data_IF_045078954771
#
_entry.id   IF_045078954771
#
_cell.length_a   1.000
_cell.length_b   1.000
_cell.length_c   1.000
_cell.angle_alpha   90.00
_cell.angle_beta   90.00
_cell.angle_gamma   90.00
#
_symmetry.space_group_name_H-M   'P 1'
#
loop_
_entity.id
_entity.type
_entity.pdbx_description
1 polymer ?
#
# COMPACT_ATOMS: atom_id res chain seq x y z
N UNK A 1 13.75 16.64 12.98
CA UNK A 1 13.10 16.64 11.66
C UNK A 1 13.78 15.38 10.57
N UNK A 2 13.22 14.37 10.42
CA UNK A 2 14.18 13.81 9.59
C UNK A 2 14.72 14.16 8.30
N UNK A 3 16.16 13.69 7.83
CA UNK A 3 16.45 14.06 6.43
C UNK A 3 15.85 13.91 5.79
N UNK A 4 15.40 14.45 4.81
CA UNK A 4 14.92 13.73 3.42
C UNK A 4 15.23 15.25 2.11
N UNK A 5 16.76 15.64 2.53
CA UNK A 5 17.52 16.42 2.02
C UNK A 5 17.78 15.90 0.46
N UNK A 6 18.09 14.87 0.32
CA UNK A 6 18.83 13.67 -0.76
C UNK A 6 17.93 12.74 -1.42
N UNK A 7 18.31 11.77 -1.98
CA UNK A 7 17.50 10.75 -2.63
C UNK A 7 18.30 9.68 -1.64
N UNK A 8 19.51 9.81 -1.25
CA UNK A 8 20.20 8.81 -0.09
C UNK A 8 19.84 9.16 0.76
N UNK A 9 19.08 9.99 1.15
CA UNK A 9 18.88 10.58 2.87
C UNK A 9 17.17 9.98 2.84
N UNK A 10 16.44 9.82 2.10
CA UNK A 10 15.73 9.28 2.16
C UNK A 10 15.25 7.67 1.68
N UNK A 11 15.85 7.00 1.00
CA UNK A 11 16.21 5.70 0.90
C UNK A 11 17.13 5.30 2.31
N UNK A 12 17.73 6.38 3.10
CA UNK A 12 18.03 5.53 4.34
C UNK A 12 17.59 5.31 5.14
N UNK A 13 16.07 6.92 5.38
CA UNK A 13 14.76 6.66 6.02
C UNK A 13 14.00 5.37 5.94
N UNK A 14 13.78 5.26 4.73
CA UNK A 14 12.74 4.26 4.38
C UNK A 14 13.68 2.11 4.72
N UNK A 15 15.03 2.59 4.63
CA UNK A 15 15.62 1.50 5.22
C UNK A 15 15.59 1.15 6.70
N UNK A 16 15.57 2.35 7.24
CA UNK A 16 15.64 2.13 9.29
C UNK A 16 14.20 1.53 9.40
N UNK A 17 13.07 2.39 8.08
CA UNK A 17 11.43 1.51 8.73
C UNK A 17 11.39 -0.29 7.79
N UNK A 18 12.54 -0.79 7.69
CA UNK A 18 12.54 -2.30 7.18
C UNK A 18 11.91 -2.01 5.43
N UNK A 19 11.92 -0.74 4.91
CA UNK A 19 11.93 -0.87 3.55
C UNK A 19 13.12 -0.43 2.78
N UNK A 20 13.55 -1.69 1.81
CA UNK A 20 14.58 -1.84 1.20
C UNK A 20 13.86 -1.19 -0.22
N UNK A 21 14.46 -0.17 -0.96
CA UNK A 21 14.33 -0.28 -2.04
C UNK A 21 15.40 0.64 -3.21
N UNK A 22 15.52 0.64 -4.52
CA UNK A 22 16.24 1.03 -5.54
C UNK A 22 16.42 2.60 -5.49
N UNK A 23 17.82 2.73 -6.18
CA UNK A 23 17.68 3.91 -6.68
C UNK A 23 16.66 4.78 -6.71
N UNK A 24 15.93 4.44 -7.99
CA UNK A 24 15.17 4.78 -9.20
C UNK A 24 13.81 4.99 -8.06
N UNK A 25 13.46 4.07 -7.01
CA UNK A 25 12.11 4.17 -6.36
C UNK A 25 12.48 5.49 -5.10
N UNK A 26 13.74 5.57 -4.74
CA UNK A 26 14.41 6.39 -3.97
C UNK A 26 14.21 7.68 -4.20
N UNK A 27 14.20 7.62 -5.51
CA UNK A 27 14.77 9.01 -6.64
C UNK A 27 13.23 10.08 -6.60
N UNK A 28 12.02 8.71 -6.86
CA UNK A 28 10.72 9.28 -7.39
C UNK A 28 10.02 9.46 -5.88
N UNK A 29 10.40 9.10 -4.84
CA UNK A 29 9.94 9.13 -4.00
C UNK A 29 10.47 10.38 -2.82
N UNK A 30 11.99 10.79 -3.31
CA UNK A 30 12.38 12.32 -3.08
C UNK A 30 11.80 13.18 -3.83
N UNK A 31 11.73 13.01 -5.13
CA UNK A 31 11.02 13.75 -5.97
C UNK A 31 9.36 14.54 -5.21
N UNK A 32 8.34 13.43 -5.17
CA UNK A 32 7.36 13.20 -4.69
C UNK A 32 7.35 14.10 -3.15
N UNK A 33 7.88 14.22 -2.30
CA UNK A 33 8.33 14.72 -1.14
C UNK A 33 8.58 15.84 -1.53
N UNK A 34 9.37 16.56 -2.38
CA UNK A 34 10.25 17.74 -2.64
C UNK A 34 9.15 18.77 -3.32
N UNK A 35 8.70 18.40 -4.17
CA UNK A 35 7.61 18.46 -4.98
C UNK A 35 6.08 18.56 -4.76
N UNK A 36 5.95 18.18 -3.70
CA UNK A 36 4.58 17.91 -3.17
C UNK A 36 3.63 17.34 -4.29
N UNK A 37 4.09 16.64 -4.76
CA UNK A 37 3.75 15.55 -6.29
C UNK A 37 2.73 14.21 -5.61
N UNK A 38 1.83 13.69 -6.20
CA UNK A 38 1.63 12.48 -5.76
C UNK A 38 2.99 11.35 -5.99
N UNK A 39 2.45 10.20 -5.52
CA UNK A 39 3.21 9.26 -6.30
C UNK A 39 2.42 7.89 -6.68
N UNK A 40 2.74 7.87 -7.72
CA UNK A 40 1.83 6.81 -8.46
C UNK A 40 2.61 5.30 -8.30
N UNK A 41 2.23 4.59 -7.98
CA UNK A 41 3.13 2.97 -8.19
C UNK A 41 1.99 2.00 -8.32
N UNK A 42 2.55 1.69 -10.02
CA UNK A 42 1.98 0.51 -10.58
C UNK A 42 2.70 -1.16 -10.34
N UNK A 43 2.35 -1.86 -10.82
CA UNK A 43 3.07 -3.19 -10.31
C UNK A 43 2.56 -4.60 -10.01
N UNK A 44 2.57 -5.96 -10.34
CA UNK A 44 2.21 -7.01 -9.56
C UNK A 44 2.02 -6.95 -8.18
N UNK A 45 1.28 -7.87 -7.45
CA UNK A 45 0.69 -7.92 -6.34
C UNK A 45 1.81 -8.56 -5.85
N UNK A 46 1.91 -8.22 -4.56
CA UNK A 46 2.81 -8.62 -3.12
C UNK A 46 4.63 -8.13 -3.77
N UNK A 47 4.67 -6.78 -4.56
CA UNK A 47 6.24 -6.20 -4.52
C UNK A 47 6.36 -5.66 -3.85
N UNK A 48 5.40 -5.16 -2.67
CA UNK A 48 5.66 -4.16 -1.86
C UNK A 48 5.38 -2.55 -2.04
N UNK A 49 3.98 -2.33 -2.69
CA UNK A 49 3.84 -0.84 -3.10
C UNK A 49 3.09 -0.16 -1.99
N UNK A 50 1.77 -0.99 -1.36
CA UNK A 50 1.43 -0.27 -0.09
C UNK A 50 2.54 -0.18 1.15
N UNK A 51 3.71 -1.44 1.59
CA UNK A 51 4.50 -0.98 2.26
C UNK A 51 5.50 0.36 2.11
N UNK A 52 5.62 1.19 1.08
CA UNK A 52 6.27 2.31 0.89
C UNK A 52 5.56 3.32 1.45
N UNK A 53 4.18 3.38 1.80
CA UNK A 53 3.67 4.18 2.42
C UNK A 53 3.48 4.29 4.07
N UNK A 54 3.77 3.16 4.54
CA UNK A 54 3.84 2.69 5.77
C UNK A 54 5.20 3.27 6.25
N UNK A 55 6.28 3.38 5.80
CA UNK A 55 7.59 3.29 6.09
C UNK A 55 8.12 5.28 5.50
N UNK A 56 6.94 5.38 4.67
CA UNK A 56 7.37 6.89 4.54
C UNK A 56 6.40 7.69 5.72
N UNK A 57 5.34 7.22 6.04
CA UNK A 57 4.52 7.91 7.19
C UNK A 57 5.32 7.48 8.72
N UNK A 58 6.23 6.34 9.44
CA UNK A 58 6.74 6.02 10.53
C UNK A 58 8.09 6.56 10.38
N UNK A 59 8.73 6.81 8.95
CA UNK A 59 10.18 7.36 8.67
C UNK A 59 9.76 9.54 9.13
N UNK A 60 8.49 9.51 8.61
CA UNK A 60 8.74 10.69 8.34
C UNK A 60 7.81 10.92 9.94
N UNK A 61 7.48 10.18 11.13
CA UNK A 61 6.74 10.29 11.94
C UNK A 61 5.23 11.19 11.96
N UNK A 62 4.75 10.58 10.74
CA UNK A 62 3.24 11.32 9.97
C UNK A 62 2.36 10.31 10.38
N UNK A 63 1.30 10.70 10.08
CA UNK A 63 -0.58 9.94 10.35
C UNK A 63 0.02 9.02 8.90
N UNK A 64 -0.62 7.96 9.28
CA UNK A 64 -1.08 7.09 7.74
C UNK A 64 -2.69 7.34 8.16
N UNK A 65 -2.94 7.58 6.63
CA UNK A 65 -4.42 7.77 6.14
C UNK A 65 -4.34 6.72 5.04
N UNK A 66 -5.48 5.51 5.55
CA UNK A 66 -5.50 4.62 4.28
C UNK A 66 -7.11 5.00 3.36
N UNK A 67 -7.35 5.00 2.53
CA UNK A 67 -7.91 5.00 1.44
C UNK A 67 -8.07 3.51 0.71
N UNK A 68 -8.83 2.14 1.57
CA UNK A 68 -8.97 1.03 0.09
C UNK A 68 -9.86 1.43 -0.93
N UNK A 69 -9.23 0.88 -2.03
CA UNK A 69 -10.55 1.03 -3.22
C UNK A 69 -11.51 -0.06 -3.32
N UNK A 70 -12.47 0.12 -3.47
CA UNK A 70 -12.97 -0.90 -4.03
C UNK A 70 -14.27 -1.08 -4.97
N UNK A 71 -14.79 -1.79 -5.79
CA UNK A 71 -15.70 -1.72 -6.90
C UNK A 71 -16.98 -1.12 -6.61
N UNK A 72 -17.33 0.46 -6.68
CA UNK A 72 -18.51 0.52 -6.34
C UNK A 72 -18.03 2.16 -5.34
N UNK A 73 -16.94 2.16 -5.36
CA UNK A 73 -16.10 3.23 -4.29
C UNK A 73 -16.67 4.67 -5.11
N UNK A 74 -17.86 5.20 -4.07
CA UNK A 74 -18.25 6.13 -4.65
C UNK A 74 -17.37 7.89 -4.02
N UNK A 75 -17.95 9.48 -4.76
CA UNK A 75 -16.86 10.43 -3.53
C UNK A 75 -17.37 10.33 -2.53
N UNK A 76 -18.85 10.31 -2.33
CA UNK A 76 -19.33 10.48 -0.83
C UNK A 76 -18.72 10.12 0.27
N UNK A 77 -18.86 8.12 0.09
CA UNK A 77 -18.70 7.19 0.84
C UNK A 77 -16.79 7.99 1.25
N UNK A 78 -15.79 8.23 0.32
CA UNK A 78 -14.97 8.48 0.24
C UNK A 78 -14.28 9.83 1.11
N UNK A 79 -15.14 10.85 1.07
CA UNK A 79 -15.12 11.88 2.00
C UNK A 79 -15.49 12.28 3.11
N UNK A 80 -16.86 12.34 3.35
CA UNK A 80 -17.57 12.00 4.63
C UNK A 80 -18.84 11.09 4.56
N UNK A 81 -19.78 11.38 5.67
CA UNK A 81 -21.25 10.45 5.86
C UNK A 81 -21.78 11.42 6.85
N UNK A 82 -22.82 11.61 7.22
CA UNK A 82 -23.57 12.47 7.89
C UNK A 82 -24.27 11.42 9.31
N UNK A 83 -23.30 11.50 10.71
CA UNK A 83 -24.17 10.43 11.36
C UNK A 83 -25.78 11.27 11.81
N UNK A 84 -26.28 10.45 10.80
CA UNK A 84 -28.28 10.40 10.86
C UNK A 84 -29.27 10.17 12.22
N UNK A 85 -28.50 9.11 12.88
CA UNK A 85 -28.92 8.86 13.49
C UNK A 85 -29.15 9.58 15.08
N UNK A 86 -27.78 10.54 15.29
CA UNK A 86 -27.30 11.14 16.05
C UNK A 86 -27.77 12.42 15.59
N UNK A 87 -28.04 13.20 14.39
CA UNK A 87 -29.10 14.29 14.05
C UNK A 87 -30.40 14.45 14.48
N UNK A 88 -31.14 12.98 14.09
CA UNK A 88 -32.34 12.43 14.19
C UNK A 88 -32.67 12.89 16.53
N UNK A 89 -31.98 12.14 17.16
CA UNK A 89 -31.87 12.21 18.21
C UNK A 89 -31.48 14.19 18.73
N UNK A 90 -30.88 14.91 18.29
CA UNK A 90 -30.77 16.22 18.67
C UNK A 90 -32.14 16.85 18.09
N UNK A 91 -32.54 16.70 16.79
CA UNK A 91 -33.50 17.40 16.43
C UNK A 91 -34.73 16.87 17.64
N UNK A 92 -35.03 15.82 17.88
CA UNK A 92 -35.84 15.38 18.93
C UNK A 92 -35.92 15.80 20.28
N UNK A 93 -34.76 15.90 20.95
CA UNK A 93 -34.22 16.58 21.44
C UNK A 93 -34.35 18.06 21.45
N UNK A 94 -34.80 18.92 20.34
CA UNK A 94 -34.86 20.55 20.50
C UNK A 94 -35.84 20.95 20.30
N UNK A 95 -36.75 19.46 19.81
CA UNK A 95 -38.68 19.55 19.65
C UNK A 95 -38.98 19.55 20.85
N UNK A 96 -38.65 18.87 21.88
CA UNK A 96 -39.06 18.47 23.34
C UNK A 96 -38.78 19.79 24.38
N UNK A 97 -37.93 20.55 24.07
CA UNK A 97 -37.59 21.52 24.67
C UNK A 97 -38.41 23.07 24.24
N UNK A 98 -39.19 22.98 23.18
CA UNK A 98 -39.94 23.75 22.37
C UNK A 98 -39.66 25.43 22.45
N UNK A 99 -38.34 25.07 22.12
CA UNK A 99 -37.35 26.52 21.45
C UNK A 99 -36.59 26.35 20.59
N UNK A 100 -36.48 25.71 19.04
CA UNK A 100 -35.32 25.99 18.29
C UNK A 100 -35.82 26.85 17.47
N UNK A 101 -34.97 28.22 16.85
CA UNK A 101 -35.13 28.75 15.69
C UNK A 101 -34.41 27.39 14.73
N UNK A 102 -35.24 27.72 13.74
CA UNK A 102 -34.93 26.58 12.57
C UNK A 102 -34.05 26.07 12.49
N UNK A 103 -33.35 27.67 12.18
CA UNK A 103 -32.24 27.64 11.11
C UNK A 103 -30.82 27.64 12.28
N UNK A 104 -30.71 27.93 12.94
CA UNK A 104 -29.81 27.38 14.35
C UNK A 104 -30.06 26.19 14.66
N UNK A 105 -30.83 25.43 13.99
CA UNK A 105 -30.94 23.85 14.73
C UNK A 105 -30.11 22.91 12.93
N UNK A 106 -30.81 23.68 11.80
CA UNK A 106 -30.40 23.34 10.69
C UNK A 106 -29.01 23.19 10.72
N UNK A 107 -28.25 25.17 10.93
CA UNK A 107 -26.70 24.92 11.22
C UNK A 107 -25.99 23.78 12.10
N UNK A 108 -27.03 23.40 13.14
CA UNK A 108 -26.24 22.57 14.29
C UNK A 108 -26.34 20.90 13.72
N UNK A 109 -27.28 20.95 13.20
CA UNK A 109 -27.34 19.40 12.85
C UNK A 109 -26.11 18.87 11.46
N UNK A 110 -25.68 20.04 10.77
CA UNK A 110 -25.50 19.78 9.76
C UNK A 110 -23.79 20.78 10.14
N UNK A 111 -23.17 20.55 11.62
CA UNK A 111 -21.59 20.77 11.50
C UNK A 111 -20.71 20.04 11.85
N UNK A 112 -19.93 19.66 12.59
CA UNK A 112 -18.81 18.96 12.18
C UNK A 112 -18.94 17.76 13.84
N UNK A 113 -19.91 18.28 14.47
CA UNK A 113 -20.68 17.42 15.51
C UNK A 113 -21.38 15.89 15.12
N UNK A 114 -21.55 16.52 13.69
CA UNK A 114 -22.03 14.92 13.07
C UNK A 114 -21.98 14.95 12.08
N UNK A 115 -20.24 15.32 11.63
CA UNK A 115 -19.54 14.77 10.39
C UNK A 115 -18.48 13.57 11.06
N UNK A 116 -19.34 12.35 9.62
CA UNK A 116 -18.14 11.15 10.18
C UNK A 116 -17.41 11.48 9.07
N UNK A 117 -16.10 12.20 9.11
CA UNK A 117 -14.92 11.99 8.28
C UNK A 117 -14.61 10.31 7.62
N UNK A 118 -14.44 10.69 6.56
CA UNK A 118 -13.42 9.36 5.67
C UNK A 118 -12.28 9.35 5.34
N UNK A 119 -11.50 8.64 4.81
CA UNK A 119 -10.11 8.92 4.77
C UNK A 119 -9.89 10.01 4.01
N UNK A 120 -10.30 10.82 2.50
CA UNK A 120 -10.31 11.58 1.90
C UNK A 120 -10.24 13.05 2.87
N UNK A 121 -11.70 13.03 3.33
CA UNK A 121 -11.50 14.24 4.17
C UNK A 121 -10.74 14.54 5.58
N UNK A 122 -10.58 12.90 6.27
CA UNK A 122 -9.29 13.14 7.18
C UNK A 122 -7.76 13.58 6.50
N UNK A 123 -7.71 13.50 5.46
CA UNK A 123 -6.48 13.86 5.15
C UNK A 123 -6.13 15.26 4.97
N UNK A 124 -7.45 16.00 4.63
CA UNK A 124 -7.43 17.60 4.64
C UNK A 124 -7.47 18.30 5.66
N UNK A 125 -7.68 17.80 6.97
CA UNK A 125 -7.61 18.17 8.21
C UNK A 125 -6.09 18.25 8.45
N UNK A 126 -6.38 19.35 9.66
CA UNK A 126 -4.79 20.07 10.12
C UNK A 126 -4.49 18.62 11.35
N UNK A 127 -3.34 18.50 10.77
CA UNK A 127 -2.71 17.27 11.82
C UNK A 127 -2.00 17.67 12.30
N UNK A 128 -1.80 17.65 14.51
CA UNK A 128 -0.70 18.18 14.95
C UNK A 128 0.86 17.53 14.44
N UNK A 129 0.82 16.59 13.95
CA UNK A 129 2.11 15.61 13.67
C UNK A 129 2.21 16.32 12.38
N UNK A 130 1.74 17.25 11.59
CA UNK A 130 1.77 17.65 10.12
C UNK A 130 1.18 16.93 9.03
N UNK A 131 1.29 17.26 7.89
CA UNK A 131 0.31 16.47 6.62
C UNK A 131 0.69 15.27 6.48
N UNK A 132 -0.53 14.13 6.24
CA UNK A 132 -0.66 12.94 6.85
C UNK A 132 -0.10 12.46 5.74
N UNK A 133 -0.11 11.27 5.39
CA UNK A 133 0.52 10.42 4.34
C UNK A 133 -0.91 9.52 4.48
N UNK A 134 -1.36 9.75 2.81
CA UNK A 134 -2.93 9.19 2.54
C UNK A 134 -2.27 8.46 1.43
N UNK A 135 -2.48 7.35 1.64
CA UNK A 135 -2.45 5.92 1.02
C UNK A 135 -4.08 5.77 0.09
N UNK A 136 -3.87 5.87 -0.97
CA UNK A 136 -5.08 5.84 -2.18
C UNK A 136 -4.55 4.40 -2.44
N UNK A 137 -5.28 3.21 -2.00
CA UNK A 137 -4.48 1.60 -2.50
C UNK A 137 -5.74 0.88 -3.11
N UNK A 138 -4.89 0.41 -4.12
CA UNK A 138 -5.70 -0.24 -5.53
C UNK A 138 -6.88 0.56 -6.23
N UNK A 139 -6.24 1.48 -6.54
CA UNK A 139 -7.36 2.52 -7.49
C UNK A 139 -7.38 2.01 -8.97
N UNK A 140 -7.24 0.91 -9.16
CA UNK A 140 -7.44 0.30 -9.93
C UNK A 140 -9.21 -0.19 -10.12
N UNK A 141 -9.46 -0.65 -8.98
CA UNK A 141 -10.29 -0.92 -8.83
C UNK A 141 -11.64 -0.29 -8.32
N UNK A 142 -11.43 1.03 -8.67
CA UNK A 142 -12.88 2.35 -8.78
C UNK A 142 -13.11 2.31 -10.65
N UNK A 143 -14.04 3.46 -10.51
CA UNK A 143 -14.31 3.42 -12.09
C UNK A 143 -14.00 5.14 -12.28
N UNK A 144 -14.50 5.01 -13.88
CA UNK A 144 -13.72 6.48 -14.45
C UNK A 144 -14.29 7.96 -13.41
N UNK A 145 -15.46 7.84 -13.01
CA UNK A 145 -15.98 8.96 -11.82
C UNK A 145 -15.49 9.21 -10.73
N UNK A 146 -15.18 8.52 -10.48
CA UNK A 146 -14.29 8.36 -8.83
C UNK A 146 -12.45 8.82 -9.12
N UNK A 147 -12.26 8.09 -9.87
CA UNK A 147 -11.08 8.84 -11.08
C UNK A 147 -11.13 10.03 -10.92
N UNK A 148 -12.24 11.10 -11.80
CA UNK A 148 -12.18 12.30 -12.26
C UNK A 148 -12.50 13.03 -10.70
N UNK A 149 -13.13 12.55 -9.87
CA UNK A 149 -13.16 13.46 -8.35
C UNK A 149 -11.79 13.60 -7.64
N UNK A 150 -11.52 12.42 -8.16
CA UNK A 150 -9.96 12.16 -7.30
C UNK A 150 -8.70 13.57 -7.76
N UNK A 151 -9.26 13.31 -9.14
CA UNK A 151 -8.15 14.31 -9.71
C UNK A 151 -8.75 15.83 -9.50
N UNK A 152 -9.53 15.94 -9.21
CA UNK A 152 -10.17 17.33 -8.40
C UNK A 152 -9.56 17.49 -7.22
N UNK A 153 -10.08 16.38 -6.22
CA UNK A 153 -9.40 16.77 -5.24
C UNK A 153 -8.06 16.55 -4.84
N UNK A 154 -6.85 16.17 -5.62
CA UNK A 154 -5.85 16.09 -5.63
C UNK A 154 -4.80 17.28 -6.19
N UNK A 155 -5.72 18.01 -6.84
CA UNK A 155 -5.14 19.38 -7.63
C UNK A 155 -5.06 20.27 -6.77
N UNK A 156 -6.30 20.55 -6.38
CA UNK A 156 -6.31 21.99 -4.98
C UNK A 156 -6.02 21.15 -3.36
N UNK A 157 -6.04 19.95 -3.36
CA UNK A 157 -6.13 19.61 -1.90
C UNK A 157 -7.14 19.84 -1.39
N UNK A 158 -8.71 19.75 -2.10
CA UNK A 158 -9.69 20.24 -1.50
C UNK A 158 -10.89 19.27 -1.57
N UNK A 159 -11.86 19.41 -0.56
CA UNK A 159 -13.12 18.95 -1.04
C UNK A 159 -13.88 19.33 -0.64
N UNK A 160 -15.11 19.64 -0.98
CA UNK A 160 -16.48 20.58 -0.44
C UNK A 160 -17.53 19.49 -0.32
N UNK A 161 -17.95 19.66 0.82
CA UNK A 161 -19.37 19.73 1.58
C UNK A 161 -20.72 20.27 1.61
N UNK A 162 -21.74 20.04 0.40
CA UNK A 162 -22.32 21.16 0.34
C UNK A 162 -23.27 21.58 1.52
N UNK A 163 -23.27 21.31 2.78
CA UNK A 163 -23.82 22.26 3.68
C UNK A 163 -22.78 22.92 4.55
N UNK A 164 -21.41 22.83 4.13
CA UNK A 164 -20.26 23.10 5.31
C UNK A 164 -19.44 24.17 4.00
N UNK A 165 -19.49 24.06 2.93
CA UNK A 165 -18.57 24.66 2.01
C UNK A 165 -17.39 23.28 1.13
N UNK A 166 -16.35 24.27 0.93
CA UNK A 166 -15.22 23.90 0.67
C UNK A 166 -14.03 24.10 1.78
N UNK A 167 -13.56 22.50 1.72
CA UNK A 167 -12.30 22.28 2.99
C UNK A 167 -10.71 22.30 2.26
N UNK A 168 -10.58 23.16 2.27
CA UNK A 168 -8.97 23.24 1.80
C UNK A 168 -7.99 22.46 2.78
N UNK A 169 -7.63 22.18 2.55
CA UNK A 169 -6.08 21.27 3.52
C UNK A 169 -5.42 22.20 3.54
N UNK A 170 -4.78 23.05 4.94
CA UNK A 170 -3.85 24.06 5.48
C UNK A 170 -2.46 23.30 4.80
N UNK A 171 -2.13 22.17 4.51
CA UNK A 171 -0.70 21.29 4.19
C UNK A 171 -1.09 20.38 3.60
N UNK A 172 -0.80 20.30 2.37
CA UNK A 172 -1.27 19.53 1.35
C UNK A 172 -0.99 17.85 1.40
N UNK A 173 -1.06 16.62 1.79
CA UNK A 173 -1.42 15.18 2.35
C UNK A 173 -0.03 14.93 1.24
N UNK A 174 1.20 14.02 1.70
CA UNK A 174 1.91 13.33 1.08
C UNK A 174 1.11 12.01 0.61
N UNK A 175 0.56 11.75 -0.70
CA UNK A 175 -0.26 11.20 -1.63
C UNK A 175 0.55 9.93 -1.91
N UNK A 176 -0.07 8.89 -2.28
CA UNK A 176 0.17 7.72 -2.84
C UNK A 176 -0.55 7.23 -3.26
N UNK A 177 -0.47 6.82 -4.34
CA UNK A 177 -1.85 5.66 -4.73
C UNK A 177 -0.77 4.41 -5.46
N UNK A 178 -1.55 3.43 -5.57
CA UNK A 178 -1.15 1.94 -5.55
C UNK A 178 -2.37 1.26 -6.92
N UNK A 179 -1.80 0.72 -7.94
CA UNK A 179 -2.63 -0.52 -8.57
C UNK A 179 -1.77 -1.22 -9.17
N UNK A 180 -2.13 -2.71 -8.88
CA UNK A 180 -2.49 -3.48 -9.70
C UNK A 180 -2.15 -4.19 -10.96
N UNK A 181 -2.91 -3.18 -11.50
CA UNK A 181 -3.33 -3.12 -13.17
C UNK A 181 -4.11 -3.97 -13.35
N UNK A 182 -5.07 -4.26 -12.56
CA UNK A 182 -6.50 -5.09 -13.36
C UNK A 182 -7.29 -4.15 -14.36
N UNK A 183 -6.96 -2.88 -14.37
CA UNK A 183 -7.68 -1.86 -15.38
C UNK A 183 -6.62 -1.01 -15.40
N UNK A 184 -6.80 -0.17 -16.61
CA UNK A 184 -5.99 1.25 -17.41
C UNK A 184 -6.78 2.16 -16.25
N UNK A 185 -6.06 2.43 -15.23
CA UNK A 185 -6.19 4.30 -14.62
C UNK A 185 -6.19 4.88 -15.71
N UNK A 186 -6.92 6.39 -15.99
CA UNK A 186 -6.97 7.33 -16.86
C UNK A 186 -5.69 8.35 -17.01
N UNK A 187 -5.36 8.33 -17.69
CA UNK A 187 -4.14 9.04 -18.35
C UNK A 187 -4.32 10.84 -17.50
N UNK A 188 -5.19 10.98 -17.25
CA UNK A 188 -5.20 12.65 -16.27
C UNK A 188 -4.79 12.42 -15.06
N UNK A 189 -5.10 11.33 -14.61
CA UNK A 189 -4.49 10.84 -13.07
C UNK A 189 -3.07 10.69 -13.08
N UNK A 190 -2.80 9.70 -14.19
CA UNK A 190 -1.32 9.42 -14.04
C UNK A 190 -0.42 10.57 -14.65
N UNK A 191 -0.87 11.52 -15.64
CA UNK A 191 -0.66 13.11 -15.51
C UNK A 191 0.06 13.59 -14.43
N UNK A 192 -0.26 13.62 -13.08
CA UNK A 192 -0.49 14.46 -12.26
C UNK A 192 0.15 13.98 -11.18
N UNK A 193 0.81 12.47 -11.44
CA UNK A 193 1.48 11.62 -10.17
C UNK A 193 2.98 11.90 -11.01
N UNK A 194 4.03 11.66 -9.98
CA UNK A 194 4.88 10.57 -10.73
C UNK A 194 4.85 9.31 -10.86
N UNK A 195 5.26 9.05 -11.87
CA UNK A 195 5.06 7.16 -11.53
C UNK A 195 6.10 6.69 -11.28
N UNK A 196 6.18 5.09 -10.72
CA UNK A 196 7.35 4.38 -10.94
C UNK A 196 6.12 2.81 -10.83
N UNK A 197 7.11 2.43 -11.83
CA UNK A 197 6.77 0.64 -11.70
C UNK A 197 7.63 0.19 -10.92
N UNK A 198 6.89 -0.75 -10.13
CA UNK A 198 7.68 -1.61 -8.81
C UNK A 198 7.41 -3.14 -9.25
N UNK A 199 8.56 -3.51 -10.15
CA UNK A 199 9.27 -5.20 -10.51
C UNK A 199 9.21 -5.74 -9.36
N UNK A 200 9.34 -7.16 -9.50
CA UNK A 200 9.94 -7.75 -8.35
C UNK A 200 11.48 -7.93 -8.17
N UNK A 201 12.41 -7.98 -6.94
CA UNK A 201 13.38 -7.02 -6.17
C UNK A 201 14.28 -8.55 -7.54
N UNK A 202 15.51 -8.38 -7.66
CA UNK A 202 16.66 -8.84 -8.29
C UNK A 202 16.73 -9.96 -6.26
N UNK A 203 17.91 -10.81 -7.13
CA UNK A 203 18.39 -11.52 -5.75
C UNK A 203 19.17 -11.00 -4.47
N UNK A 204 20.13 -10.01 -4.83
CA UNK A 204 20.83 -9.55 -3.68
C UNK A 204 19.78 -8.51 -2.44
N UNK A 205 18.76 -7.80 -3.74
CA UNK A 205 17.60 -6.81 -3.18
C UNK A 205 16.56 -7.70 -2.41
N UNK A 206 16.20 -9.27 -2.71
CA UNK A 206 15.23 -9.75 -2.07
C UNK A 206 15.90 -10.36 -0.87
N UNK A 207 17.19 -10.67 -0.75
CA UNK A 207 17.77 -10.86 0.24
C UNK A 207 18.07 -10.24 1.34
N UNK A 208 18.03 -8.50 1.23
CA UNK A 208 18.39 -7.78 2.34
C UNK A 208 16.58 -7.75 2.18
N UNK A 209 15.82 -7.91 1.81
CA UNK A 209 14.52 -7.33 1.86
C UNK A 209 13.85 -8.76 3.18
N UNK A 210 14.30 -9.51 2.59
CA UNK A 210 14.39 -10.76 3.46
C UNK A 210 14.91 -11.00 5.00
N UNK A 211 16.23 -10.74 5.27
CA UNK A 211 17.00 -10.25 5.77
C UNK A 211 16.01 -9.11 7.10
N UNK A 212 15.68 -8.19 6.30
CA UNK A 212 14.83 -6.79 7.23
C UNK A 212 13.78 -7.28 7.59
N UNK A 213 12.38 -8.30 7.04
CA UNK A 213 11.53 -8.73 7.45
C UNK A 213 11.46 -10.47 7.95
N UNK A 214 12.35 -11.38 7.64
CA UNK A 214 12.20 -12.40 8.58
C UNK A 214 13.76 -12.42 9.54
N UNK A 215 14.49 -11.59 10.25
CA UNK A 215 15.48 -11.79 10.72
C UNK A 215 16.23 -13.06 11.25
N UNK A 216 15.24 -13.79 11.94
CA UNK A 216 15.49 -15.34 12.86
C UNK A 216 15.88 -16.49 11.41
N UNK A 217 15.61 -15.94 9.96
CA UNK A 217 15.91 -17.11 9.26
C UNK A 217 17.37 -17.32 8.83
N UNK A 218 18.15 -18.53 8.99
CA UNK A 218 19.68 -18.60 8.66
C UNK A 218 20.09 -18.16 7.33
N UNK A 219 20.55 -17.36 6.98
CA UNK A 219 21.29 -17.02 5.77
C UNK A 219 21.42 -18.19 4.37
N UNK A 220 21.79 -19.35 4.57
CA UNK A 220 21.77 -20.41 4.05
C UNK A 220 20.55 -20.55 3.61
N UNK A 221 19.26 -20.96 4.15
CA UNK A 221 18.60 -20.67 3.97
C UNK A 221 17.12 -19.79 3.09
N UNK A 222 17.73 -18.49 3.71
CA UNK A 222 16.89 -17.77 3.29
C UNK A 222 17.30 -17.44 1.36
N UNK A 223 19.15 -17.39 1.17
CA UNK A 223 19.78 -18.02 -0.03
C UNK A 223 18.81 -18.93 -1.18
N UNK A 224 18.68 -20.07 0.29
CA UNK A 224 17.66 -21.06 -0.97
C UNK A 224 16.28 -20.74 -1.32
N UNK A 225 15.84 -20.00 -0.29
CA UNK A 225 14.16 -19.98 -0.15
C UNK A 225 14.10 -18.84 -1.57
N UNK A 226 14.83 -17.65 -1.44
CA UNK A 226 14.98 -16.29 -2.58
C UNK A 226 15.41 -17.30 -4.37
N UNK A 227 16.50 -17.92 -4.22
CA UNK A 227 16.62 -18.57 -5.58
C UNK A 227 15.60 -19.35 -5.89
N UNK A 228 15.29 -20.12 -5.15
CA UNK A 228 13.96 -21.00 -5.36
C UNK A 228 12.47 -19.89 -5.87
N UNK A 229 12.27 -18.86 -5.22
CA UNK A 229 11.50 -18.05 -5.51
C UNK A 229 11.57 -17.28 -6.99
N UNK A 230 13.09 -17.31 -7.09
CA UNK A 230 13.57 -16.31 -8.96
C UNK A 230 13.07 -17.00 -9.63
N UNK A 231 13.38 -18.50 -9.52
CA UNK A 231 13.52 -19.65 -10.73
C UNK A 231 11.43 -19.77 -10.60
N UNK A 232 10.83 -19.97 -9.36
CA UNK A 232 9.58 -19.70 -9.77
C UNK A 232 8.87 -18.62 -11.02
N UNK A 233 9.46 -17.58 -10.36
CA UNK A 233 9.15 -16.85 -11.33
C UNK A 233 9.00 -16.52 -12.62
N UNK A 234 10.39 -17.43 -12.52
CA UNK A 234 10.58 -17.73 -14.31
C UNK A 234 9.61 -18.96 -15.37
N UNK A 235 8.64 -19.38 -14.12
CA UNK A 235 8.13 -20.44 -15.26
C UNK A 235 6.50 -20.22 -15.23
N UNK A 236 5.86 -20.91 -16.57
CA UNK A 236 4.52 -20.31 -16.67
C UNK A 236 3.35 -20.77 -15.67
N UNK A 237 3.31 -19.82 -14.74
CA UNK A 237 2.11 -19.61 -13.48
C UNK A 237 1.13 -18.76 -13.50
N UNK A 238 -0.34 -19.29 -13.18
CA UNK A 238 -1.38 -17.95 -13.56
C UNK A 238 -1.08 -17.09 -12.53
N UNK A 239 -0.13 -17.41 -10.94
CA UNK A 239 -0.16 -15.89 -10.46
C UNK A 239 1.49 -16.38 -10.06
N UNK A 240 2.47 -15.67 -10.56
CA UNK A 240 3.88 -15.28 -9.75
C UNK A 240 4.16 -15.12 -8.16
N UNK A 241 4.76 -15.61 -7.72
CA UNK A 241 4.78 -15.69 -5.97
C UNK A 241 5.32 -13.66 -5.97
N UNK A 242 4.94 -12.90 -5.28
CA UNK A 242 5.54 -11.96 -4.71
C UNK A 242 6.33 -11.65 -4.20
N UNK A 243 7.00 -10.48 -3.03
CA UNK A 243 7.86 -10.94 -2.27
C UNK A 243 7.37 -11.01 -0.80
N UNK A 244 5.92 -10.57 -0.54
CA UNK A 244 5.18 -10.78 0.52
C UNK A 244 5.24 -12.27 0.69
N UNK A 245 4.96 -13.63 -0.52
CA UNK A 245 4.73 -14.88 -0.84
C UNK A 245 6.29 -15.19 -0.21
N UNK A 246 6.99 -14.52 -0.81
CA UNK A 246 8.68 -15.21 -0.38
C UNK A 246 8.92 -15.20 1.30
N UNK A 247 8.53 -13.83 1.75
CA UNK A 247 8.71 -13.60 3.20
C UNK A 247 7.85 -14.36 4.03
N UNK A 248 6.66 -14.58 3.53
CA UNK A 248 5.77 -15.15 4.41
C UNK A 248 6.24 -17.09 4.29
N UNK A 249 6.30 -17.40 2.94
CA UNK A 249 7.05 -19.05 3.54
C UNK A 249 8.04 -18.98 3.99
N UNK A 250 9.48 -18.11 3.99
CA UNK A 250 10.40 -18.01 4.52
C UNK A 250 9.85 -18.18 5.94
N UNK A 251 9.10 -17.79 6.98
CA UNK A 251 8.48 -17.15 8.85
C UNK A 251 7.83 -18.79 8.33
N UNK A 252 7.38 -19.69 7.32
CA UNK A 252 6.70 -20.89 7.92
C UNK A 252 7.90 -21.96 7.46
N UNK A 253 8.82 -21.94 7.16
CA UNK A 253 9.86 -22.67 7.22
C UNK A 253 11.25 -22.46 8.37
N UNK A 254 10.72 -21.24 9.31
CA UNK A 254 11.38 -20.49 10.41
C UNK A 254 10.56 -21.60 11.22
N UNK A 255 9.01 -21.56 11.73
CA UNK A 255 8.29 -21.91 12.16
C UNK A 255 8.32 -23.73 12.41
N UNK A 256 8.98 -24.24 11.67
CA UNK A 256 8.89 -25.58 11.21
C UNK A 256 10.55 -26.12 11.74
N UNK A 257 11.57 -25.18 11.94
CA UNK A 257 12.72 -25.78 12.06
C UNK A 257 13.60 -26.05 11.00
N UNK A 258 13.36 -25.65 9.56
CA UNK A 258 13.60 -26.01 8.94
C UNK A 258 15.18 -25.19 8.43
N UNK A 259 16.04 -26.32 8.09
CA UNK A 259 17.32 -25.64 7.46
C UNK A 259 17.77 -25.50 6.77
N UNK A 260 17.11 -26.27 5.32
CA UNK A 260 17.40 -26.35 4.34
C UNK A 260 16.15 -26.84 3.54
N UNK A 261 16.21 -26.56 2.22
CA UNK A 261 15.05 -27.03 1.53
C UNK A 261 15.26 -28.24 0.58
N UNK A 262 14.46 -29.20 1.04
CA UNK A 262 13.98 -30.51 0.25
C UNK A 262 13.03 -30.49 -0.29
N UNK A 263 12.55 -31.22 -1.81
CA UNK A 263 11.43 -31.60 -2.35
C UNK A 263 10.55 -31.93 -1.49
N UNK A 264 10.20 -32.52 -0.17
CA UNK A 264 9.48 -33.19 0.62
C UNK A 264 8.69 -31.45 1.16
N UNK A 265 10.00 -31.03 2.10
CA UNK A 265 9.66 -29.58 2.78
C UNK A 265 8.95 -28.75 1.35
N UNK A 266 9.08 -28.71 -0.09
CA UNK A 266 8.91 -27.65 -0.83
C UNK A 266 7.09 -28.36 -1.13
N UNK A 267 7.15 -29.62 -1.40
CA UNK A 267 5.75 -29.98 -1.33
C UNK A 267 4.50 -29.50 0.06
N UNK A 268 5.36 -29.96 0.80
CA UNK A 268 4.44 -29.51 1.99
C UNK A 268 3.78 -28.02 2.41
N UNK A 269 4.84 -27.40 2.01
CA UNK A 269 4.53 -25.79 1.56
C UNK A 269 4.65 -24.89 1.05
N UNK A 270 4.46 -25.53 -0.27
CA UNK A 270 3.86 -24.67 -1.62
C UNK A 270 2.93 -23.84 -1.57
N UNK A 271 1.60 -24.06 -0.24
CA UNK A 271 0.45 -23.14 -0.47
C UNK A 271 0.96 -21.61 0.45
N UNK A 272 2.22 -22.00 0.86
CA UNK A 272 3.07 -20.83 1.46
C UNK A 272 2.95 -19.66 0.36
N UNK A 273 3.50 -20.26 -0.43
CA UNK A 273 4.31 -19.08 -1.74
C UNK A 273 3.16 -19.29 -2.73
N UNK A 274 1.96 -20.20 -3.36
CA UNK A 274 1.30 -20.25 -4.39
C UNK A 274 0.35 -20.18 -4.02
N UNK A 275 -1.10 -19.68 -4.36
CA UNK A 275 -2.33 -19.51 -3.85
C UNK A 275 -3.44 -20.04 -4.98
N UNK A 276 -2.56 -20.63 -6.02
CA UNK A 276 -3.54 -21.44 -7.13
C UNK A 276 -3.03 -23.15 -6.68
N UNK A 277 -4.59 -23.98 -7.70
CA UNK A 277 -4.53 -25.22 -7.54
C UNK A 277 -3.79 -25.89 -8.32
N UNK A 278 -3.85 -25.19 -9.42
CA UNK A 278 -3.49 -25.92 -10.75
C UNK A 278 -1.56 -25.20 -10.61
N UNK A 279 -1.31 -24.01 -10.22
CA UNK A 279 -0.13 -23.84 -9.89
C UNK A 279 0.98 -25.12 -9.17
N UNK A 280 -0.11 -25.29 -7.53
CA UNK A 280 0.85 -26.15 -7.20
C UNK A 280 1.05 -27.56 -7.82
N UNK A 281 -0.30 -27.96 -8.25
CA UNK A 281 -0.29 -29.02 -9.11
C UNK A 281 0.56 -29.35 -9.88
N UNK A 282 1.07 -28.50 -10.89
CA UNK A 282 2.20 -28.10 -11.85
C UNK A 282 3.59 -28.41 -11.15
N UNK A 283 3.80 -27.79 -9.61
CA UNK A 283 4.82 -27.68 -8.85
C UNK A 283 4.99 -29.21 -8.39
N UNK A 284 4.28 -30.26 -7.91
CA UNK A 284 4.32 -31.50 -7.48
C UNK A 284 5.64 -32.60 -7.88
N UNK A 285 6.17 -33.11 -7.19
CA UNK A 285 6.82 -34.35 -7.81
C UNK A 285 8.79 -34.12 -8.25
N UNK A 286 8.70 -34.31 -9.01
CA UNK A 286 9.83 -34.13 -10.18
C UNK A 286 10.02 -32.69 -10.74
N UNK A 287 9.14 -31.71 -10.28
CA UNK A 287 9.19 -30.17 -10.90
C UNK A 287 9.56 -29.51 -9.83
N UNK A 288 9.36 -29.76 -8.38
CA UNK A 288 9.92 -29.46 -7.89
C UNK A 288 11.28 -29.50 -6.98
N UNK A 289 11.96 -31.09 -7.09
CA UNK A 289 13.12 -31.40 -7.85
C UNK A 289 13.69 -30.49 -8.59
N UNK A 290 13.70 -30.45 -9.70
CA UNK A 290 13.97 -30.06 -10.76
C UNK A 290 14.42 -28.32 -10.70
N UNK A 291 13.49 -27.71 -9.71
CA UNK A 291 13.59 -26.60 -9.63
C UNK A 291 14.39 -26.37 -8.07
N UNK A 292 14.56 -26.97 -7.46
CA UNK A 292 15.62 -26.70 -6.21
C UNK A 292 16.90 -26.63 -6.77
N UNK A 293 16.87 -28.00 -7.88
CA UNK A 293 19.03 -28.16 -7.89
C UNK A 293 18.83 -26.91 -9.12
N UNK A 294 18.04 -26.96 -9.94
CA UNK A 294 18.49 -25.23 -10.81
C UNK A 294 18.64 -23.85 -9.57
N UNK A 295 17.87 -24.08 -8.76
CA UNK A 295 17.96 -23.13 -7.71
C UNK A 295 19.42 -23.41 -7.03
N UNK A 296 19.91 -23.84 -6.54
CA UNK A 296 20.62 -24.56 -5.43
C UNK A 296 22.27 -24.39 -6.63
N UNK A 297 21.97 -24.82 -8.02
CA UNK A 297 22.99 -24.47 -9.06
C UNK A 297 23.69 -23.08 -9.43
N UNK A 298 22.54 -22.11 -8.93
CA UNK A 298 22.47 -20.85 -9.57
C UNK A 298 23.00 -20.25 -8.37
N UNK A 299 23.41 -20.99 -6.95
CA UNK A 299 24.09 -20.14 -5.72
C UNK A 299 25.43 -20.82 -5.72
N UNK A 300 25.99 -21.47 -6.47
CA UNK A 300 27.16 -21.70 -6.40
C UNK A 300 27.97 -20.94 -7.12
N UNK A 301 28.98 -20.47 -6.61
CA UNK A 301 30.01 -19.42 -7.98
C UNK A 301 30.51 -20.36 -8.88
N UNK A 302 30.53 -19.33 -9.70
CA UNK A 302 30.35 -19.47 -11.71
C UNK A 302 32.32 -20.48 -11.03
N UNK A 303 32.59 -21.58 -11.58
CA UNK A 303 33.99 -22.07 -11.61
C UNK A 303 34.78 -21.57 -12.55
#
# INVERSE_FOLDING_TARGET
>A
MTDTSSIDAVQAMLAREGYVCGRALGTVAFLSLSLGRPLFLEGEAGVGKTEIAKALAAGLNRRLIRLQCYEGLDASTAVYEWNFPAQMVAIRAAEATGGSDRDALTAQVFSDDFLIERPLLEAMRPDPQGAPVLLIDEIDRTDAPFEAFLLEALSDFQVTIPEMGTIVAPEPPIVILTSNRTREVHDALKRRCLYHWVDYPDFDREMEILAARAPGAAEGLSREVVAFVQKLRTEDLFKKPGVAETIDWAKCLLALDVLTLSPEVIADTLGAVLKYQDDIAKLQGSEAKRLLDQAKASLEPAA
#
